data_IF_844962661549
#
_entry.id   IF_844962661549
#
_cell.length_a   1.000
_cell.length_b   1.000
_cell.length_c   1.000
_cell.angle_alpha   90.00
_cell.angle_beta   90.00
_cell.angle_gamma   90.00
#
_symmetry.space_group_name_H-M   'P 1'
#
loop_
_entity.id
_entity.type
_entity.pdbx_description
1 polymer ?
#
# COMPACT_ATOMS: atom_id res chain seq x y z
N UNK A 1 -7.19 5.83 -11.74
CA UNK A 1 -6.02 7.02 -12.48
C UNK A 1 -4.76 6.30 -12.33
N UNK A 2 -4.50 5.96 -13.57
CA UNK A 2 -2.99 5.95 -13.53
C UNK A 2 -1.70 7.23 -13.20
N UNK A 3 -0.48 6.38 -13.53
CA UNK A 3 0.64 6.86 -13.23
C UNK A 3 1.03 8.27 -14.28
N UNK A 4 1.20 9.48 -14.03
CA UNK A 4 1.24 10.80 -15.20
C UNK A 4 1.86 10.42 -16.23
N UNK A 5 1.79 11.14 -17.46
CA UNK A 5 2.58 10.82 -18.82
C UNK A 5 4.00 10.83 -18.53
N UNK A 6 4.58 11.77 -17.45
CA UNK A 6 6.34 11.68 -17.01
C UNK A 6 7.14 10.41 -16.50
N UNK A 7 5.88 9.66 -16.24
CA UNK A 7 6.53 8.38 -15.66
C UNK A 7 6.18 7.22 -16.34
N UNK A 8 4.47 7.13 -16.92
CA UNK A 8 4.69 6.26 -17.62
C UNK A 8 5.79 5.43 -18.59
N UNK A 9 6.04 6.35 -19.72
CA UNK A 9 7.45 6.00 -20.34
C UNK A 9 8.67 4.89 -19.52
N UNK A 10 8.70 5.12 -18.38
CA UNK A 10 9.79 4.61 -17.50
C UNK A 10 9.23 3.44 -17.17
N UNK A 11 8.11 3.01 -16.51
CA UNK A 11 7.64 2.12 -16.25
C UNK A 11 6.98 1.10 -17.73
N UNK A 12 6.49 1.79 -18.72
CA UNK A 12 6.69 0.50 -19.59
C UNK A 12 7.79 -0.01 -20.35
N UNK A 13 8.63 0.82 -19.93
CA UNK A 13 10.19 0.63 -20.23
C UNK A 13 10.91 -0.22 -19.76
N UNK A 14 10.50 -0.48 -18.43
CA UNK A 14 11.15 -1.18 -17.13
C UNK A 14 10.67 -2.60 -17.26
N UNK A 15 9.46 -2.75 -18.08
CA UNK A 15 8.48 -3.94 -18.11
C UNK A 15 9.30 -4.89 -19.03
N UNK A 16 9.48 -5.78 -18.52
CA UNK A 16 10.20 -7.22 -18.91
C UNK A 16 9.68 -8.69 -18.14
N UNK A 17 10.23 -9.95 -19.22
CA UNK A 17 10.16 -11.11 -19.11
C UNK A 17 10.12 -11.52 -17.66
N UNK A 18 11.08 -11.08 -16.95
CA UNK A 18 11.46 -11.26 -15.66
C UNK A 18 10.50 -10.42 -14.55
N UNK A 19 10.14 -9.52 -14.87
CA UNK A 19 9.26 -8.74 -14.18
C UNK A 19 7.85 -9.47 -14.42
N UNK A 20 7.18 -9.66 -15.26
CA UNK A 20 6.02 -10.55 -15.90
C UNK A 20 6.06 -11.76 -14.97
N UNK A 21 7.24 -12.50 -15.27
CA UNK A 21 7.49 -13.98 -14.23
C UNK A 21 7.25 -13.89 -12.69
N UNK A 22 8.01 -12.84 -12.31
CA UNK A 22 8.42 -12.44 -10.40
C UNK A 22 6.57 -11.93 -10.25
N UNK A 23 6.25 -11.35 -10.88
CA UNK A 23 4.54 -10.96 -10.56
C UNK A 23 3.31 -12.02 -10.44
N UNK A 24 3.87 -13.17 -11.78
CA UNK A 24 3.22 -14.18 -11.73
C UNK A 24 3.41 -15.07 -10.92
N UNK A 25 4.72 -15.17 -10.16
CA UNK A 25 4.91 -16.14 -8.85
C UNK A 25 4.17 -15.90 -7.25
N UNK A 26 4.80 -14.40 -7.62
CA UNK A 26 4.02 -13.28 -6.34
C UNK A 26 2.87 -13.89 -6.14
N UNK A 27 1.47 -13.52 -7.00
CA UNK A 27 -0.09 -13.94 -7.42
C UNK A 27 -0.20 -15.22 -6.93
N UNK A 28 0.79 -16.40 -7.81
CA UNK A 28 0.09 -17.48 -7.10
C UNK A 28 0.87 -17.95 -6.22
N UNK A 29 1.59 -17.61 -5.21
CA UNK A 29 1.98 -17.96 -3.72
C UNK A 29 0.46 -17.13 -3.03
N UNK A 30 0.35 -15.91 -3.28
CA UNK A 30 -0.08 -15.21 -2.53
C UNK A 30 -1.21 -15.96 -2.43
N UNK A 31 -2.28 -17.19 -3.35
CA UNK A 31 -3.45 -18.15 -3.21
C UNK A 31 -3.65 -18.61 -1.54
N UNK A 32 -5.00 -18.61 -2.05
CA UNK A 32 -5.76 -19.08 -0.87
C UNK A 32 -5.29 -20.64 -0.48
N UNK A 33 -5.11 -21.35 0.77
CA UNK A 33 -5.43 -20.62 1.82
C UNK A 33 -4.36 -19.55 2.55
N UNK A 34 -3.09 -19.39 1.98
CA UNK A 34 -1.79 -19.26 2.42
C UNK A 34 -2.01 -17.53 2.65
N UNK A 35 -3.03 -16.70 1.79
CA UNK A 35 -3.62 -15.64 2.47
C UNK A 35 -3.99 -15.39 3.43
N UNK A 36 -5.13 -16.03 3.60
CA UNK A 36 -5.83 -16.25 4.94
C UNK A 36 -5.14 -15.97 6.07
N UNK A 37 -4.48 -17.57 6.26
CA UNK A 37 -3.28 -17.61 7.01
C UNK A 37 -2.35 -16.54 7.47
N UNK A 38 -1.61 -16.38 6.60
CA UNK A 38 -0.78 -14.96 6.93
C UNK A 38 -1.77 -13.77 7.56
N UNK A 39 -3.15 -13.50 7.04
CA UNK A 39 -3.93 -12.67 7.73
C UNK A 39 -3.82 -12.59 9.42
N UNK A 40 -3.92 -13.99 9.34
CA UNK A 40 -4.61 -14.53 11.22
C UNK A 40 -3.07 -13.57 11.75
N UNK A 41 -1.74 -13.93 11.46
CA UNK A 41 -0.79 -13.67 11.98
C UNK A 41 -0.43 -12.20 11.94
N UNK A 42 -1.32 -11.05 11.39
CA UNK A 42 -1.53 -9.57 11.29
C UNK A 42 -1.51 -9.19 12.81
N UNK A 43 -2.45 -9.73 13.42
CA UNK A 43 -2.10 -9.50 14.96
C UNK A 43 -1.04 -8.54 15.53
N UNK A 44 -0.10 -9.81 15.27
CA UNK A 44 1.40 -9.36 16.26
C UNK A 44 1.92 -8.93 15.53
N UNK A 45 1.93 -8.10 14.42
CA UNK A 45 2.40 -6.72 13.83
C UNK A 45 2.18 -5.81 14.78
N UNK A 46 0.99 -5.49 15.64
CA UNK A 46 0.72 -4.59 16.60
C UNK A 46 2.11 -4.41 17.45
N UNK A 47 3.05 -5.49 17.84
CA UNK A 47 4.21 -5.28 18.73
C UNK A 47 5.29 -4.26 18.23
N UNK A 48 5.04 -3.61 16.91
CA UNK A 48 5.76 -3.18 16.57
C UNK A 48 4.74 -1.45 15.99
N UNK A 49 5.51 -0.81 16.45
CA UNK A 49 4.87 1.20 15.62
C UNK A 49 4.27 0.39 14.15
N UNK A 50 3.03 1.16 13.57
CA UNK A 50 2.79 0.35 12.38
C UNK A 50 2.03 2.25 12.07
N UNK A 51 1.99 2.36 10.71
CA UNK A 51 1.35 3.65 9.73
C UNK A 51 0.28 3.41 8.67
N UNK A 52 -0.81 3.16 8.89
CA UNK A 52 -1.92 2.57 7.77
C UNK A 52 -2.04 4.11 6.96
N UNK A 53 -1.29 4.47 5.88
CA UNK A 53 -2.15 5.47 4.90
C UNK A 53 -3.35 4.68 3.70
N UNK A 54 -4.04 5.59 3.95
CA UNK A 54 -5.74 5.45 3.56
C UNK A 54 -6.15 6.30 2.07
N UNK A 55 -5.66 6.44 1.53
CA UNK A 55 -5.67 7.72 0.21
C UNK A 55 -6.89 6.92 -0.18
N UNK A 56 -8.04 8.60 -0.37
CA UNK A 56 -9.48 8.69 -0.32
C UNK A 56 -10.13 8.03 -1.73
N UNK A 57 -9.49 8.04 -2.40
CA UNK A 57 -9.71 7.96 -4.15
C UNK A 57 -8.87 6.71 -4.87
N UNK A 58 -7.95 6.04 -3.61
CA UNK A 58 -7.64 4.77 -4.04
C UNK A 58 -8.83 3.67 -4.32
N UNK A 59 -9.55 2.88 -5.38
CA UNK A 59 -10.09 2.01 -5.44
C UNK A 59 -9.94 0.74 -5.84
N UNK A 60 -8.43 0.34 -5.99
CA UNK A 60 -7.40 -0.64 -5.81
C UNK A 60 -7.75 -1.72 -5.21
N UNK A 61 -7.82 -1.35 -3.33
CA UNK A 61 -7.51 -1.89 -2.34
C UNK A 61 -8.16 -2.62 -2.10
N UNK A 62 -9.61 -2.59 -2.04
CA UNK A 62 -10.74 -2.66 -1.57
C UNK A 62 -11.63 -1.46 -0.61
N UNK A 63 -12.33 -1.98 0.08
CA UNK A 63 -12.96 -0.54 0.58
C UNK A 63 -12.44 0.08 1.83
N UNK A 64 -12.69 1.02 2.08
CA UNK A 64 -12.31 2.29 3.19
C UNK A 64 -12.49 1.13 4.55
N UNK A 65 -13.72 0.84 4.67
CA UNK A 65 -14.18 -0.31 5.83
C UNK A 65 -13.16 -1.28 6.15
N UNK A 66 -12.66 -2.02 4.78
CA UNK A 66 -11.61 -3.50 5.13
C UNK A 66 -10.25 -2.62 5.33
N UNK A 67 -9.78 -1.86 4.64
CA UNK A 67 -8.58 -1.34 5.08
C UNK A 67 -8.04 -0.67 6.43
N UNK A 68 -9.27 0.22 6.64
CA UNK A 68 -9.48 0.20 8.39
C UNK A 68 -9.44 -0.96 9.40
N UNK A 69 -10.17 -1.83 9.00
CA UNK A 69 -10.23 -2.95 9.67
C UNK A 69 -8.69 -3.46 9.57
N UNK A 70 -7.86 -3.39 8.40
CA UNK A 70 -6.57 -4.34 8.09
C UNK A 70 -5.60 -3.13 9.06
N UNK A 71 -5.90 -1.78 9.33
CA UNK A 71 -4.77 -1.19 9.68
C UNK A 71 -5.21 -1.52 11.83
N UNK A 72 -6.19 -1.73 12.16
CA UNK A 72 -7.15 -2.12 13.36
C UNK A 72 -6.27 -3.39 14.14
N UNK A 73 -6.30 -3.95 13.19
CA UNK A 73 -5.66 -5.14 13.54
C UNK A 73 -3.84 -5.45 13.64
N UNK A 74 -3.80 -5.07 12.51
CA UNK A 74 -2.24 -4.47 13.07
C UNK A 74 -1.87 -4.01 13.76
N UNK A 75 -3.01 -3.20 14.41
CA UNK A 75 -2.28 -2.27 15.56
C UNK A 75 -1.87 -0.67 15.13
N UNK A 76 -1.78 -0.17 13.36
CA UNK A 76 -1.40 0.47 12.90
C UNK A 76 -2.00 1.64 13.47
N UNK A 77 -1.63 2.84 13.22
CA UNK A 77 -2.34 4.34 13.04
C UNK A 77 -2.58 4.50 12.21
N UNK A 78 -3.81 5.42 11.56
CA UNK A 78 -4.31 5.63 10.33
C UNK A 78 -4.03 7.04 10.20
N UNK A 79 -3.45 7.59 8.96
CA UNK A 79 -3.53 8.94 8.39
C UNK A 79 -3.86 8.83 7.17
N UNK A 80 -5.25 9.61 6.82
CA UNK A 80 -5.99 9.87 5.89
C UNK A 80 -4.97 10.95 4.64
N UNK A 81 -5.26 10.68 3.55
CA UNK A 81 -4.56 11.43 2.42
C UNK A 81 -5.56 11.66 1.47
N UNK A 82 -6.55 12.37 1.99
CA UNK A 82 -7.56 13.29 1.18
C UNK A 82 -7.58 13.50 0.14
N UNK A 83 -8.22 13.35 -1.23
CA UNK A 83 -8.15 13.47 -2.37
C UNK A 83 -7.20 12.84 -3.31
N UNK A 84 -6.54 11.52 -2.74
CA UNK A 84 -5.39 11.11 -3.05
C UNK A 84 -5.66 9.66 -3.57
N UNK A 85 -5.28 9.14 -4.74
CA UNK A 85 -5.51 7.85 -5.10
C UNK A 85 -4.25 6.88 -5.30
N UNK A 86 -4.29 5.79 -5.57
CA UNK A 86 -3.00 4.83 -5.58
C UNK A 86 -1.33 5.07 -5.79
N UNK A 87 -1.42 6.17 -6.40
CA UNK A 87 -0.36 6.59 -6.41
C UNK A 87 0.32 8.07 -6.24
N UNK A 88 -0.65 7.69 -4.70
CA UNK A 88 -0.55 9.27 -3.74
C UNK A 88 1.15 9.36 -3.51
N UNK A 89 2.01 8.75 -3.64
CA UNK A 89 3.67 9.28 -3.60
C UNK A 89 3.95 10.06 -5.11
N UNK A 90 3.01 9.71 -5.77
CA UNK A 90 3.04 10.69 -7.20
C UNK A 90 2.92 11.84 -7.14
N UNK A 91 1.37 11.58 -6.72
CA UNK A 91 0.86 12.63 -7.23
C UNK A 91 0.85 14.21 -6.14
N UNK A 92 1.13 13.35 -5.40
CA UNK A 92 1.85 14.65 -3.96
C UNK A 92 2.63 13.73 -3.00
N UNK A 93 3.73 14.11 -3.60
CA UNK A 93 4.98 13.60 -2.94
C UNK A 93 5.60 14.31 -2.08
N UNK A 94 5.43 15.56 -1.79
CA UNK A 94 5.65 16.19 -0.57
C UNK A 94 4.63 16.11 0.62
N UNK A 95 3.74 15.72 0.29
CA UNK A 95 2.55 15.87 1.57
C UNK A 95 2.76 13.94 1.71
N UNK A 96 3.12 12.99 0.91
CA UNK A 96 3.42 11.67 1.34
C UNK A 96 4.64 11.55 2.14
N UNK A 97 5.53 12.34 1.90
CA UNK A 97 6.98 12.90 2.88
C UNK A 97 6.38 12.90 3.97
N UNK A 98 5.65 14.22 4.03
CA UNK A 98 5.45 14.52 5.63
C UNK A 98 4.72 13.56 6.78
N UNK A 99 3.90 13.03 6.39
CA UNK A 99 3.16 12.17 6.65
C UNK A 99 4.42 10.89 7.07
N UNK A 100 5.07 10.47 6.34
CA UNK A 100 5.76 9.49 6.88
C UNK A 100 7.28 9.86 7.94
N UNK A 101 7.48 11.23 7.59
CA UNK A 101 8.76 11.78 8.66
C UNK A 101 7.66 12.86 9.63
N UNK A 102 6.35 12.96 9.87
CA UNK A 102 6.07 12.69 11.39
C UNK A 102 5.99 11.40 12.11
N UNK A 103 5.35 10.18 11.33
CA UNK A 103 5.46 9.04 11.98
C UNK A 103 6.50 8.96 12.12
N UNK A 104 7.87 8.68 11.72
CA UNK A 104 8.94 8.49 12.00
C UNK A 104 9.97 9.32 13.01
N UNK A 105 9.52 10.45 13.24
CA UNK A 105 9.62 11.13 14.32
C UNK A 105 9.21 10.83 15.70
N UNK A 106 8.33 9.71 15.77
CA UNK A 106 6.80 9.40 17.21
C UNK A 106 7.65 7.97 17.17
N UNK A 107 9.16 7.71 16.71
CA UNK A 107 9.60 6.14 16.78
C UNK A 107 11.11 6.38 17.89
#
# INVERSE_FOLDING_TARGET
MGVGPEIAPALVAAQNADMGAAILRLYRSAAQPVLAEAGVALGNAAARPGLAILATEDHYVGSDELRRRAADRAGARTEVLDGLGHWWMIEDPVRGAEVLTRFWATL
#
